data_IF_527045638532
#
_entry.id   IF_527045638532
#
_cell.length_a   1.000
_cell.length_b   1.000
_cell.length_c   1.000
_cell.angle_alpha   90.00
_cell.angle_beta   90.00
_cell.angle_gamma   90.00
#
_symmetry.space_group_name_H-M   'P 1'
#
loop_
_entity.id
_entity.type
_entity.pdbx_description
1 polymer ?
#
# COMPACT_ATOMS: atom_id res chain seq x y z
N UNK A 1 -0.80 29.04 -4.65
CA UNK A 1 -2.33 29.56 -4.33
C UNK A 1 -1.97 30.43 -3.15
N UNK A 2 -3.22 31.45 -3.31
CA UNK A 2 -3.24 32.27 -2.21
C UNK A 2 -4.95 32.22 -2.07
N UNK A 3 -4.95 32.30 -0.20
CA UNK A 3 -6.41 31.92 0.49
C UNK A 3 -6.06 33.14 1.45
N UNK A 4 -7.78 33.85 1.14
CA UNK A 4 -8.18 35.01 2.18
C UNK A 4 -8.90 34.26 3.17
N UNK A 5 -9.00 35.18 4.18
CA UNK A 5 -9.94 34.98 5.46
C UNK A 5 -10.13 36.04 6.13
N UNK A 6 -11.17 36.90 5.90
CA UNK A 6 -10.96 38.40 6.96
C UNK A 6 -9.75 39.24 6.15
N UNK A 7 -8.70 39.83 7.34
CA UNK A 7 -7.51 40.57 6.90
C UNK A 7 -6.58 40.21 6.87
N UNK A 8 -6.59 38.31 6.74
CA UNK A 8 -5.19 37.27 7.09
C UNK A 8 -5.36 36.68 5.09
N UNK A 9 -4.42 36.55 4.72
CA UNK A 9 -3.54 36.69 3.37
C UNK A 9 -2.72 35.49 3.45
N UNK A 10 -2.51 34.39 2.94
CA UNK A 10 -2.14 33.17 2.74
C UNK A 10 -1.48 33.17 1.62
N UNK A 11 -0.31 32.56 1.33
CA UNK A 11 0.14 32.18 0.20
C UNK A 11 0.87 31.23 0.32
N UNK A 12 0.59 30.15 -0.52
CA UNK A 12 1.45 28.74 -0.68
C UNK A 12 2.14 28.44 -2.10
N UNK A 13 3.05 27.67 -1.88
CA UNK A 13 3.82 27.55 -3.17
C UNK A 13 3.88 25.91 -3.14
N UNK A 14 3.56 25.04 -4.16
CA UNK A 14 4.06 23.79 -3.97
C UNK A 14 5.22 23.29 -4.60
N UNK A 15 5.71 22.11 -3.77
CA UNK A 15 7.21 21.89 -3.71
C UNK A 15 6.84 20.61 -4.94
N UNK A 16 7.97 20.00 -5.25
CA UNK A 16 8.14 18.84 -6.12
C UNK A 16 7.90 17.57 -5.28
N UNK A 17 7.33 16.87 -5.83
CA UNK A 17 6.93 15.08 -5.41
C UNK A 17 8.04 14.45 -5.09
N UNK A 18 7.84 13.95 -3.39
CA UNK A 18 8.66 13.17 -3.18
C UNK A 18 8.33 11.43 -3.03
N UNK A 19 7.90 10.94 -3.71
CA UNK A 19 6.94 9.46 -3.34
C UNK A 19 7.87 8.86 -4.50
N UNK A 20 9.04 8.72 -4.73
CA UNK A 20 9.67 8.30 -5.74
C UNK A 20 10.77 6.65 -5.35
N UNK A 21 10.95 7.41 -4.14
CA UNK A 21 11.04 5.58 -3.19
C UNK A 21 12.58 5.70 -2.54
N UNK A 22 12.76 7.23 -2.94
CA UNK A 22 14.53 8.01 -2.46
C UNK A 22 14.35 8.44 -1.26
N UNK A 23 15.45 8.72 -0.57
CA UNK A 23 15.84 9.86 0.24
C UNK A 23 15.96 11.08 0.19
N UNK A 24 15.08 11.85 0.64
CA UNK A 24 15.61 13.38 0.59
C UNK A 24 15.22 14.14 1.58
N UNK A 25 16.28 15.09 1.57
CA UNK A 25 16.76 16.04 3.27
C UNK A 25 15.91 16.99 3.05
N UNK A 26 14.87 17.02 4.32
CA UNK A 26 14.22 17.97 4.10
C UNK A 26 14.75 19.11 5.56
N UNK A 27 14.64 20.53 5.07
CA UNK A 27 14.92 21.37 6.06
C UNK A 27 13.95 22.74 6.31
N UNK A 28 13.00 22.28 7.86
CA UNK A 28 12.55 23.61 7.77
C UNK A 28 12.48 25.23 8.77
N UNK A 29 12.74 26.34 7.89
CA UNK A 29 12.97 27.49 8.38
C UNK A 29 11.90 28.43 8.51
N UNK A 30 11.85 29.05 9.58
CA UNK A 30 11.19 30.45 9.79
C UNK A 30 11.75 31.26 9.38
N UNK A 31 11.28 32.49 8.05
CA UNK A 31 11.75 34.04 7.90
C UNK A 31 10.77 34.70 8.18
N UNK A 32 10.93 35.17 9.43
CA UNK A 32 9.83 36.63 10.00
C UNK A 32 8.39 36.16 9.53
N UNK A 33 7.90 36.39 8.13
CA UNK A 33 6.53 36.00 7.71
C UNK A 33 5.97 34.96 6.91
N UNK A 34 7.06 34.10 6.75
CA UNK A 34 7.79 33.20 6.10
C UNK A 34 8.08 31.68 6.30
N UNK A 35 7.44 30.27 6.80
CA UNK A 35 7.86 29.23 6.78
C UNK A 35 8.26 28.86 5.21
N UNK A 36 9.42 28.51 5.38
CA UNK A 36 10.01 27.72 3.76
C UNK A 36 10.43 25.77 4.49
N UNK A 37 9.93 25.29 3.51
CA UNK A 37 10.39 23.73 3.70
C UNK A 37 11.60 23.97 2.21
N UNK A 38 12.71 23.70 2.27
CA UNK A 38 13.70 22.94 1.50
C UNK A 38 13.86 21.34 1.15
N UNK A 39 13.84 21.25 0.27
CA UNK A 39 14.02 19.76 -0.32
C UNK A 39 14.98 20.02 -0.96
N UNK A 40 15.88 19.28 -0.60
CA UNK A 40 17.51 18.85 -0.96
C UNK A 40 18.23 19.65 -1.47
N UNK A 41 18.16 20.90 -0.39
CA UNK A 41 18.66 22.44 -1.16
C UNK A 41 17.97 23.26 -1.37
N UNK A 42 17.15 22.72 -1.92
CA UNK A 42 16.17 23.88 -3.08
C UNK A 42 14.69 24.25 -2.37
N UNK A 43 14.55 25.40 -2.48
CA UNK A 43 12.71 25.85 -2.02
C UNK A 43 11.89 24.51 -2.47
N UNK A 44 11.61 24.07 -1.92
CA UNK A 44 10.66 23.38 -2.07
C UNK A 44 8.94 23.78 -1.59
N UNK A 45 8.81 24.16 -0.38
CA UNK A 45 7.26 24.77 -0.44
C UNK A 45 7.44 26.14 0.66
N UNK A 46 6.99 27.07 0.06
CA UNK A 46 7.10 28.45 0.45
C UNK A 46 5.43 28.86 1.37
N UNK A 47 5.67 28.95 2.56
CA UNK A 47 3.91 29.35 3.24
C UNK A 47 4.39 30.78 3.80
N UNK A 48 3.81 32.06 2.99
CA UNK A 48 4.04 33.17 3.55
C UNK A 48 2.31 33.30 4.57
N UNK A 49 2.52 34.74 5.62
CA UNK A 49 1.29 34.76 5.93
C UNK A 49 0.93 36.40 6.42
N UNK A 50 0.39 37.07 5.60
CA UNK A 50 -0.28 38.44 5.88
C UNK A 50 -1.05 38.88 6.74
N UNK A 51 -1.33 39.41 7.52
CA UNK A 51 -2.32 40.12 8.47
C UNK A 51 -1.82 41.49 8.69
N UNK A 52 -2.94 42.32 8.89
CA UNK A 52 -3.34 43.73 9.01
C UNK A 52 -3.18 44.60 10.46
N UNK A 53 -3.68 43.18 11.09
CA UNK A 53 -3.51 43.39 12.52
C UNK A 53 -1.52 44.06 12.76
N UNK A 54 -1.76 44.53 13.61
CA UNK A 54 -0.30 45.13 14.16
C UNK A 54 0.17 44.12 15.25
N UNK A 55 1.30 43.79 14.69
CA UNK A 55 2.22 42.73 15.76
C UNK A 55 2.52 43.28 17.28
N UNK A 56 1.16 41.89 17.38
CA UNK A 56 1.23 41.06 18.84
C UNK A 56 2.36 39.88 18.05
N UNK A 57 3.57 39.74 18.66
CA UNK A 57 4.14 38.89 18.97
C UNK A 57 3.86 37.74 18.43
N UNK A 58 4.17 37.38 16.89
CA UNK A 58 3.62 35.87 16.93
C UNK A 58 4.27 34.81 17.88
N UNK A 59 4.06 34.96 19.33
CA UNK A 59 4.10 34.45 20.09
C UNK A 59 3.06 33.05 20.27
N UNK A 60 3.45 32.17 18.97
CA UNK A 60 2.65 30.78 18.78
C UNK A 60 3.79 29.56 18.44
N UNK A 61 4.19 28.53 19.11
CA UNK A 61 4.87 27.89 19.34
C UNK A 61 4.41 26.71 17.37
N UNK A 62 6.19 26.70 16.75
CA UNK A 62 6.08 26.72 15.50
C UNK A 62 5.97 24.77 15.40
N UNK A 63 4.59 24.37 15.13
CA UNK A 63 4.41 23.13 15.25
C UNK A 63 4.20 22.58 14.10
N UNK A 64 5.43 21.16 14.03
CA UNK A 64 5.59 20.72 12.80
C UNK A 64 5.55 18.95 13.04
N UNK A 65 4.82 18.39 12.24
CA UNK A 65 3.95 17.16 12.16
C UNK A 65 4.70 16.49 11.18
N UNK A 66 5.42 15.67 11.22
CA UNK A 66 5.79 14.72 9.78
C UNK A 66 5.11 13.03 10.09
N UNK A 67 4.73 13.57 8.92
CA UNK A 67 3.70 11.91 8.37
C UNK A 67 2.38 11.88 9.48
N UNK A 68 1.53 12.91 9.99
CA UNK A 68 0.61 12.80 10.32
C UNK A 68 -0.03 14.36 10.43
N UNK A 69 -1.48 14.43 11.43
CA UNK A 69 -1.75 16.17 10.86
C UNK A 69 -1.70 16.28 12.14
N UNK A 70 -2.14 17.82 12.82
CA UNK A 70 -1.75 18.88 14.00
C UNK A 70 -3.31 19.03 14.44
N UNK A 71 -4.19 18.87 13.00
CA UNK A 71 -5.78 19.44 13.48
C UNK A 71 -6.35 18.13 14.11
N UNK A 72 -7.30 18.71 15.01
CA UNK A 72 -8.00 17.55 15.92
C UNK A 72 -9.23 17.43 14.79
N UNK A 73 -9.30 16.07 14.81
CA UNK A 73 -10.02 14.80 14.07
C UNK A 73 -11.60 15.37 14.16
N UNK A 74 -12.21 16.57 15.40
CA UNK A 74 -13.76 16.69 15.05
C UNK A 74 -13.33 18.23 14.17
N UNK A 75 -12.45 18.81 14.04
CA UNK A 75 -12.88 19.70 13.42
C UNK A 75 -12.19 19.87 11.75
N UNK A 76 -12.16 18.53 11.32
CA UNK A 76 -11.72 18.37 10.05
C UNK A 76 -13.14 18.00 9.62
N UNK A 77 -13.68 18.71 8.18
CA UNK A 77 -14.44 18.03 7.62
C UNK A 77 -14.89 17.06 7.21
N UNK A 78 -13.52 15.86 6.56
CA UNK A 78 -13.74 14.78 6.56
C UNK A 78 -12.79 14.31 7.97
N UNK A 79 -13.19 12.65 8.63
CA UNK A 79 -12.43 12.67 9.86
C UNK A 79 -11.42 11.43 8.75
N UNK A 80 -10.07 12.26 9.24
CA UNK A 80 -9.36 11.50 8.34
C UNK A 80 -7.82 10.97 9.23
N UNK A 81 -7.45 10.12 9.24
CA UNK A 81 -6.19 9.82 10.44
C UNK A 81 -5.07 9.25 9.40
N UNK A 82 -4.20 9.92 8.77
CA UNK A 82 -3.47 9.84 7.96
C UNK A 82 -2.53 9.05 8.71
N UNK A 83 -2.23 8.33 7.66
CA UNK A 83 -0.93 7.44 8.35
C UNK A 83 0.65 7.69 7.28
N UNK A 84 1.43 8.21 7.32
CA UNK A 84 2.70 8.10 6.97
C UNK A 84 3.39 6.61 6.08
N UNK A 85 2.76 6.16 5.20
CA UNK A 85 3.52 5.13 4.44
C UNK A 85 5.13 5.46 4.06
N UNK A 86 5.85 5.84 5.08
CA UNK A 86 7.14 6.05 4.28
C UNK A 86 8.24 5.78 5.80
N UNK A 87 9.31 6.26 5.45
CA UNK A 87 10.60 6.37 6.53
C UNK A 87 11.05 7.47 6.39
N UNK A 88 11.56 7.86 8.04
CA UNK A 88 12.44 8.50 8.33
C UNK A 88 13.35 8.31 9.10
N UNK A 89 14.58 9.28 9.09
CA UNK A 89 15.90 8.71 9.62
C UNK A 89 16.73 9.91 9.62
N UNK A 90 17.01 10.43 10.70
CA UNK A 90 17.98 11.52 11.48
C UNK A 90 17.45 12.17 12.11
N UNK A 91 17.89 13.71 12.50
CA UNK A 91 16.79 14.59 12.54
C UNK A 91 17.90 15.55 13.28
N UNK A 92 17.54 17.12 13.43
CA UNK A 92 17.87 17.90 14.29
C UNK A 92 16.89 19.15 14.04
N UNK A 93 16.43 19.10 15.82
CA UNK A 93 15.04 19.96 15.70
C UNK A 93 15.77 21.24 16.47
N UNK A 94 16.02 22.10 16.25
CA UNK A 94 16.85 23.91 17.08
C UNK A 94 17.61 22.52 17.86
N UNK A 95 18.99 22.02 18.23
CA UNK A 95 19.49 21.29 18.60
C UNK A 95 19.15 20.06 19.93
N UNK A 96 17.96 20.17 19.87
CA UNK A 96 17.70 19.79 21.17
C UNK A 96 17.70 18.23 20.98
N UNK A 97 18.09 17.84 22.32
CA UNK A 97 18.60 16.41 22.63
C UNK A 97 17.62 15.13 22.08
N UNK A 98 15.93 15.50 21.94
CA UNK A 98 15.42 14.81 21.90
C UNK A 98 14.32 15.32 20.56
N UNK A 99 14.34 15.32 19.44
CA UNK A 99 14.03 16.37 18.20
C UNK A 99 12.86 15.29 18.10
N UNK A 100 12.22 14.58 18.57
CA UNK A 100 10.58 13.87 18.09
C UNK A 100 10.34 13.33 19.33
N UNK A 101 8.86 13.76 19.26
CA UNK A 101 7.71 12.91 20.32
C UNK A 101 6.75 11.95 19.57
N UNK A 102 6.72 11.17 19.53
CA UNK A 102 6.03 10.43 19.10
C UNK A 102 4.39 9.55 19.60
N UNK A 103 3.67 10.09 19.19
CA UNK A 103 2.17 9.96 19.90
C UNK A 103 1.56 8.30 19.50
N UNK A 104 2.59 7.23 19.10
CA UNK A 104 2.07 5.80 18.82
C UNK A 104 3.01 5.11 19.28
N UNK A 105 2.62 4.08 19.81
CA UNK A 105 3.14 3.18 19.96
C UNK A 105 3.08 1.53 18.77
N UNK A 106 4.77 1.33 18.47
CA UNK A 106 5.12 1.21 17.71
C UNK A 106 5.65 1.13 16.08
N UNK A 107 6.15 1.89 16.53
CA UNK A 107 6.63 2.49 15.30
C UNK A 107 7.60 1.33 14.52
N UNK A 108 7.35 0.70 13.49
CA UNK A 108 8.05 -0.26 12.78
C UNK A 108 9.77 0.05 12.04
N UNK A 109 10.68 -0.93 12.39
CA UNK A 109 12.11 -0.35 11.91
C UNK A 109 12.00 -0.35 10.44
N UNK A 110 12.61 0.44 9.16
CA UNK A 110 12.42 0.52 8.19
C UNK A 110 13.80 -0.60 7.58
N UNK A 111 13.27 -0.98 6.29
CA UNK A 111 14.10 -1.92 6.05
C UNK A 111 15.19 -0.69 5.21
N UNK A 112 16.62 -1.62 4.93
CA UNK A 112 17.51 -0.69 4.16
C UNK A 112 17.40 -0.32 2.63
N UNK A 113 16.59 -1.26 2.14
CA UNK A 113 16.21 -1.72 0.80
C UNK A 113 14.57 -1.51 0.32
N UNK A 114 13.75 -0.73 0.45
CA UNK A 114 12.55 -0.36 0.24
C UNK A 114 11.83 -0.24 -0.98
N UNK A 115 10.87 -1.70 -1.14
CA UNK A 115 10.40 -1.15 -2.64
C UNK A 115 8.90 -0.98 -2.63
N UNK A 116 7.92 -0.55 -3.44
CA UNK A 116 6.32 -0.57 -3.31
C UNK A 116 6.38 -2.09 -3.61
N UNK A 117 5.19 -2.65 -1.93
CA UNK A 117 4.56 -3.48 -2.38
C UNK A 117 4.36 -3.87 -1.14
N UNK A 118 3.59 -5.76 -0.85
CA UNK A 118 3.82 -6.03 0.83
C UNK A 118 5.08 -6.99 0.96
N UNK A 119 5.67 -7.14 2.05
CA UNK A 119 5.98 -8.25 2.86
C UNK A 119 5.70 -9.17 2.97
N UNK A 120 5.97 -10.33 2.97
CA UNK A 120 5.85 -11.86 3.99
C UNK A 120 6.96 -12.30 4.23
N UNK A 121 6.90 -12.59 5.31
CA UNK A 121 8.03 -13.42 5.82
C UNK A 121 8.20 -14.63 5.97
N UNK A 122 7.14 -15.63 5.41
CA UNK A 122 6.94 -16.61 5.62
C UNK A 122 6.23 -17.24 6.77
N UNK A 123 5.83 -16.25 8.17
CA UNK A 123 5.21 -16.51 9.14
C UNK A 123 4.00 -15.72 9.30
N UNK A 124 3.03 -16.36 9.19
CA UNK A 124 1.54 -15.74 9.05
C UNK A 124 0.97 -15.45 7.64
N UNK A 125 -0.03 -14.76 7.86
CA UNK A 125 -1.17 -15.12 6.32
C UNK A 125 -1.87 -13.33 6.73
N UNK A 126 -2.64 -12.94 5.06
CA UNK A 126 -3.40 -12.03 5.45
C UNK A 126 -4.77 -11.86 5.23
N UNK A 127 -5.83 -12.16 5.96
CA UNK A 127 -7.01 -12.49 5.75
C UNK A 127 -8.25 -11.44 4.98
N UNK A 128 -8.77 -11.13 3.98
CA UNK A 128 -9.68 -10.80 3.47
C UNK A 128 -10.68 -11.13 3.21
N UNK A 129 -12.09 -10.22 3.83
CA UNK A 129 -13.56 -10.84 3.76
C UNK A 129 -14.08 -10.47 2.04
N UNK A 130 -14.06 -11.78 1.12
CA UNK A 130 -14.84 -11.44 -0.01
C UNK A 130 -15.70 -10.71 -0.43
N UNK A 131 -16.54 -10.53 0.51
CA UNK A 131 -17.69 -9.63 1.11
C UNK A 131 -17.71 -7.97 0.44
N UNK A 132 -16.69 -7.93 0.69
CA UNK A 132 -16.18 -6.15 -0.14
C UNK A 132 -15.77 -6.28 -1.79
N UNK A 133 -15.61 -7.51 -2.22
CA UNK A 133 -15.59 -7.37 -3.57
C UNK A 133 -16.58 -6.92 -4.62
N UNK A 134 -16.52 -5.69 -5.06
CA UNK A 134 -18.04 -5.59 -6.27
C UNK A 134 -17.52 -6.28 -7.26
N UNK A 135 -18.63 -7.88 -7.42
CA UNK A 135 -18.42 -8.11 -8.75
C UNK A 135 -19.31 -7.84 -9.75
N UNK A 136 -19.32 -6.80 -10.60
CA UNK A 136 -20.41 -7.14 -11.76
C UNK A 136 -20.59 -8.87 -12.37
N UNK A 137 -22.10 -8.73 -12.66
CA UNK A 137 -22.61 -10.39 -12.89
C UNK A 137 -21.99 -10.50 -14.39
N UNK A 138 -21.21 -9.64 -15.16
CA UNK A 138 -21.26 -9.44 -16.33
C UNK A 138 -19.20 -10.16 -17.04
N UNK A 139 -18.46 -8.91 -15.59
CA UNK A 139 -17.00 -9.34 -15.70
C UNK A 139 -16.51 -9.38 -15.60
N UNK A 140 -16.74 -10.77 -14.26
CA UNK A 140 -16.39 -11.12 -13.47
C UNK A 140 -15.63 -10.73 -12.48
N UNK A 141 -14.62 -11.82 -11.57
CA UNK A 141 -13.53 -11.11 -10.88
C UNK A 141 -12.03 -11.56 -11.70
N UNK A 142 -11.21 -10.16 -11.20
CA UNK A 142 -10.03 -10.33 -11.90
C UNK A 142 -9.26 -10.34 -10.95
N UNK A 143 -7.92 -11.00 -10.65
CA UNK A 143 -6.99 -10.82 -9.44
C UNK A 143 -5.72 -10.69 -10.46
N UNK A 144 -4.67 -10.03 -9.90
CA UNK A 144 -3.47 -9.88 -10.54
C UNK A 144 -2.28 -9.52 -9.51
N UNK A 145 -1.25 -10.04 -9.95
CA UNK A 145 -0.62 -10.35 -9.25
C UNK A 145 0.96 -9.94 -9.68
N UNK A 146 1.91 -8.89 -9.11
CA UNK A 146 3.03 -8.92 -9.55
C UNK A 146 4.16 -9.05 -8.78
N UNK A 147 4.90 -9.59 -8.81
CA UNK A 147 6.18 -9.98 -7.84
C UNK A 147 7.19 -11.05 -8.53
N UNK A 148 8.54 -11.13 -7.79
CA UNK A 148 9.61 -12.31 -8.40
C UNK A 148 9.37 -12.98 -7.27
N UNK A 149 8.45 -14.25 -8.01
CA UNK A 149 7.83 -15.52 -8.23
C UNK A 149 9.07 -16.41 -7.59
N UNK A 150 10.41 -15.94 -8.41
CA UNK A 150 11.73 -16.57 -7.92
C UNK A 150 12.04 -16.58 -6.90
N UNK A 151 11.82 -16.24 -5.61
CA UNK A 151 12.20 -15.57 -4.31
C UNK A 151 11.33 -16.32 -3.38
N UNK A 152 9.78 -16.67 -3.96
CA UNK A 152 9.07 -17.48 -3.31
C UNK A 152 9.14 -18.99 -3.21
N UNK A 153 8.76 -19.04 -1.72
CA UNK A 153 8.46 -20.93 -1.22
C UNK A 153 6.97 -20.85 -0.10
N UNK A 154 6.22 -21.37 -0.87
CA UNK A 154 4.58 -21.85 -0.04
C UNK A 154 3.79 -21.22 -0.34
N UNK A 155 2.55 -21.33 0.00
CA UNK A 155 1.19 -20.36 -0.54
C UNK A 155 1.28 -18.76 -1.02
N UNK A 156 1.02 -18.69 -1.75
CA UNK A 156 1.17 -16.87 -2.38
C UNK A 156 -0.96 -16.48 -2.21
N UNK A 157 -1.44 -17.41 -2.52
CA UNK A 157 -3.15 -17.08 -2.51
C UNK A 157 -3.39 -18.47 -2.82
N UNK A 158 -4.58 -18.09 -1.62
CA UNK A 158 -5.96 -19.06 -1.67
C UNK A 158 -7.26 -17.98 -1.43
N UNK A 159 -8.07 -19.00 -1.78
CA UNK A 159 -9.91 -18.67 -1.75
C UNK A 159 -10.31 -19.64 -0.87
N UNK A 160 -11.06 -19.77 0.23
CA UNK A 160 -11.96 -20.30 0.77
C UNK A 160 -13.25 -20.29 1.11
N UNK A 161 -14.31 -20.97 0.62
CA UNK A 161 -16.08 -20.57 0.77
C UNK A 161 -16.06 -20.75 2.20
N UNK A 162 -17.18 -21.07 2.97
CA UNK A 162 -17.55 -21.07 4.18
C UNK A 162 -18.05 -22.55 4.11
N UNK A 163 -17.55 -23.68 4.65
CA UNK A 163 -17.70 -25.13 4.91
C UNK A 163 -17.23 -25.66 3.75
N UNK A 164 -16.75 -25.15 2.94
CA UNK A 164 -15.97 -26.18 1.62
C UNK A 164 -14.65 -25.76 1.96
N UNK A 165 -13.91 -26.85 1.43
CA UNK A 165 -12.26 -26.85 1.00
C UNK A 165 -12.13 -25.37 0.12
N UNK A 166 -10.88 -25.69 0.09
CA UNK A 166 -9.90 -24.29 -0.97
C UNK A 166 -10.59 -24.74 -2.02
N UNK A 167 -10.66 -23.64 -2.63
CA UNK A 167 -11.83 -23.30 -3.95
C UNK A 167 -10.11 -23.30 -4.66
N UNK A 168 -9.04 -22.61 -4.65
CA UNK A 168 -7.84 -22.72 -5.57
C UNK A 168 -7.13 -22.36 -4.41
N UNK A 169 -5.99 -22.38 -4.71
CA UNK A 169 -4.53 -22.20 -4.49
C UNK A 169 -3.50 -21.71 -5.17
N UNK A 170 -2.62 -21.12 -5.44
CA UNK A 170 -1.70 -20.27 -5.91
C UNK A 170 -0.55 -20.41 -4.68
N UNK A 171 0.49 -21.95 -5.46
CA UNK A 171 1.78 -21.96 -4.50
C UNK A 171 2.73 -21.68 -4.97
N UNK A 172 4.33 -21.71 -4.68
CA UNK A 172 5.25 -21.24 -5.60
C UNK A 172 6.20 -22.65 -4.48
N UNK A 173 7.66 -22.84 -5.92
CA UNK A 173 8.05 -24.07 -5.06
C UNK A 173 9.11 -23.60 -5.64
N UNK A 174 10.11 -23.20 -4.66
CA UNK A 174 11.78 -22.45 -4.77
C UNK A 174 12.56 -23.72 -5.71
N UNK A 175 12.39 -24.84 -4.95
CA UNK A 175 13.22 -26.46 -5.56
C UNK A 175 13.00 -26.75 -6.81
N UNK A 176 11.43 -26.74 -7.28
CA UNK A 176 11.00 -27.00 -8.69
C UNK A 176 10.91 -25.75 -9.68
N UNK A 177 11.37 -24.60 -9.02
CA UNK A 177 11.29 -23.00 -10.08
C UNK A 177 9.62 -23.06 -11.25
N UNK A 178 9.02 -23.65 -10.06
CA UNK A 178 7.43 -23.97 -10.63
C UNK A 178 6.31 -23.05 -9.85
N UNK A 179 5.36 -22.69 -10.32
CA UNK A 179 3.97 -21.95 -10.10
C UNK A 179 3.01 -22.68 -10.17
N UNK A 180 2.36 -23.29 -9.10
CA UNK A 180 1.21 -24.07 -9.10
C UNK A 180 0.10 -23.41 -9.01
N UNK A 181 -1.20 -22.88 -10.07
CA UNK A 181 -2.46 -22.53 -9.64
C UNK A 181 -3.32 -23.92 -9.59
N UNK A 182 -3.78 -24.08 -8.84
CA UNK A 182 -4.72 -25.31 -8.53
C UNK A 182 -6.37 -25.00 -7.95
N UNK A 183 -7.32 -25.36 -8.70
CA UNK A 183 -8.47 -25.33 -8.78
C UNK A 183 -9.60 -26.83 -8.52
N UNK A 184 -9.88 -27.09 -7.58
CA UNK A 184 -10.15 -28.38 -7.57
C UNK A 184 -9.27 -29.46 -7.83
N UNK A 185 -9.50 -30.61 -8.22
CA UNK A 185 -8.61 -31.24 -8.64
C UNK A 185 -7.29 -30.85 -10.27
N UNK A 186 -7.84 -29.80 -10.97
CA UNK A 186 -7.30 -29.06 -11.67
C UNK A 186 -5.82 -28.55 -11.17
N UNK A 187 -5.13 -28.28 -12.36
CA UNK A 187 -3.44 -27.74 -11.84
C UNK A 187 -2.67 -27.46 -13.52
N UNK A 188 -2.78 -26.18 -13.05
CA UNK A 188 -1.48 -25.69 -14.02
C UNK A 188 -0.39 -25.16 -13.18
N UNK A 189 0.64 -25.56 -14.22
CA UNK A 189 2.15 -25.47 -13.59
C UNK A 189 2.78 -24.26 -14.88
N UNK A 190 3.02 -23.14 -14.12
CA UNK A 190 3.87 -22.21 -14.65
C UNK A 190 5.22 -22.03 -13.96
N UNK A 191 6.54 -21.59 -14.74
CA UNK A 191 7.84 -21.02 -14.52
C UNK A 191 7.62 -20.32 -13.72
N UNK A 192 8.45 -20.40 -12.32
CA UNK A 192 8.68 -18.79 -11.59
C UNK A 192 9.66 -18.05 -11.78
N UNK A 193 10.24 -17.72 -12.92
CA UNK A 193 10.21 -16.66 -13.70
C UNK A 193 9.43 -15.52 -14.65
N UNK A 194 8.14 -16.22 -14.25
CA UNK A 194 6.69 -14.92 -14.50
C UNK A 194 7.21 -14.23 -13.94
N UNK A 195 6.59 -12.58 -13.96
CA UNK A 195 6.59 -11.34 -13.14
C UNK A 195 5.46 -10.83 -12.65
N UNK A 196 4.37 -11.12 -13.70
CA UNK A 196 2.87 -11.13 -13.39
C UNK A 196 2.17 -12.03 -13.72
N UNK A 197 0.91 -12.48 -12.77
CA UNK A 197 0.02 -13.71 -13.47
C UNK A 197 -1.60 -12.75 -13.17
N UNK A 198 -2.42 -12.85 -14.03
CA UNK A 198 -3.74 -12.12 -13.96
C UNK A 198 -4.32 -13.51 -13.96
N UNK A 199 -5.21 -13.36 -13.17
CA UNK A 199 -6.43 -14.50 -12.84
C UNK A 199 -7.97 -13.89 -12.96
N UNK A 200 -8.73 -14.62 -14.17
CA UNK A 200 -9.85 -14.05 -14.78
C UNK A 200 -10.75 -15.17 -14.28
N UNK A 201 -11.76 -15.15 -13.66
CA UNK A 201 -12.85 -15.88 -13.03
C UNK A 201 -14.42 -15.11 -13.65
N UNK A 202 -14.53 -16.10 -14.66
CA UNK A 202 -16.09 -16.04 -15.61
C UNK A 202 -16.72 -16.62 -15.49
N UNK A 203 -18.04 -16.17 -15.57
CA UNK A 203 -19.08 -17.35 -15.19
C UNK A 203 -19.03 -18.83 -15.25
N UNK A 204 -18.42 -19.53 -16.48
CA UNK A 204 -18.30 -20.57 -16.87
C UNK A 204 -16.78 -21.28 -17.05
N UNK A 205 -15.66 -20.13 -16.80
CA UNK A 205 -14.33 -20.22 -17.03
C UNK A 205 -13.48 -19.61 -16.64
N UNK A 206 -12.36 -20.07 -16.24
CA UNK A 206 -11.24 -19.16 -15.66
C UNK A 206 -9.96 -19.28 -16.82
N UNK A 207 -9.71 -18.05 -16.72
CA UNK A 207 -8.47 -17.45 -17.84
C UNK A 207 -7.40 -17.27 -16.54
N UNK A 208 -6.40 -17.77 -17.31
CA UNK A 208 -4.79 -17.58 -16.37
C UNK A 208 -3.72 -16.93 -17.56
N UNK A 209 -3.60 -15.74 -17.31
CA UNK A 209 -2.29 -14.80 -18.45
C UNK A 209 -1.08 -14.82 -17.38
N UNK A 210 -0.39 -15.41 -17.55
CA UNK A 210 1.33 -15.18 -16.96
C UNK A 210 2.17 -14.81 -18.14
N UNK A 211 2.85 -13.43 -17.29
CA UNK A 211 4.11 -12.65 -17.90
C UNK A 211 5.01 -13.12 -17.90
N UNK A 212 5.50 -13.81 -18.78
CA UNK A 212 7.12 -14.68 -18.71
C UNK A 212 8.16 -13.17 -18.76
N UNK A 213 8.20 -12.43 -19.87
CA UNK A 213 8.56 -11.46 -20.39
C UNK A 213 7.73 -10.65 -21.55
N UNK A 214 8.09 -9.42 -21.33
CA UNK A 214 7.80 -8.36 -22.54
C UNK A 214 7.16 -9.33 -23.93
N UNK A 215 7.47 -10.27 -24.05
CA UNK A 215 7.65 -10.63 -25.07
C UNK A 215 6.91 -11.89 -25.03
N UNK A 216 6.94 -13.19 -23.86
CA UNK A 216 6.39 -14.22 -23.66
C UNK A 216 5.80 -14.29 -22.46
N UNK A 217 4.20 -14.54 -23.28
CA UNK A 217 3.07 -14.77 -22.59
C UNK A 217 2.30 -15.98 -22.78
N UNK A 218 2.06 -16.76 -21.29
CA UNK A 218 1.21 -17.88 -21.47
C UNK A 218 -0.05 -17.72 -20.96
N UNK A 219 -0.95 -18.42 -21.86
CA UNK A 219 -2.78 -18.33 -21.95
C UNK A 219 -2.77 -19.58 -21.63
N UNK A 220 -3.52 -19.90 -20.40
CA UNK A 220 -4.51 -20.75 -20.01
C UNK A 220 -5.83 -20.79 -19.73
N UNK A 221 -6.70 -21.86 -20.29
CA UNK A 221 -8.14 -21.54 -20.06
C UNK A 221 -8.73 -22.54 -19.36
N UNK A 222 -9.76 -23.06 -18.02
CA UNK A 222 -10.41 -24.02 -17.26
C UNK A 222 -11.41 -23.97 -17.74
N UNK A 223 -12.18 -24.83 -17.63
CA UNK A 223 -13.31 -25.03 -17.47
C UNK A 223 -14.02 -25.24 -16.15
N UNK A 224 -15.14 -24.31 -15.73
CA UNK A 224 -15.24 -24.41 -14.17
C UNK A 224 -17.05 -24.66 -14.46
N UNK A 225 -16.94 -26.19 -14.02
CA UNK A 225 -18.07 -27.38 -14.14
C UNK A 225 -19.50 -26.61 -12.82
N UNK A 226 -18.92 -25.14 -12.62
CA UNK A 226 -19.70 -25.43 -10.89
C UNK A 226 -20.38 -24.23 -11.56
N UNK A 227 -22.03 -23.95 -11.49
CA UNK A 227 -22.95 -22.96 -11.68
C UNK A 227 -23.18 -22.23 -10.18
N UNK A 228 -22.16 -20.97 -10.16
CA UNK A 228 -22.47 -19.88 -8.76
C UNK A 228 -21.46 -20.37 -7.88
N UNK A 229 -20.27 -20.64 -8.79
CA UNK A 229 -18.78 -20.83 -7.84
C UNK A 229 -18.79 -19.35 -7.36
N UNK A 230 -18.80 -18.55 -8.35
CA UNK A 230 -18.53 -17.10 -8.09
C UNK A 230 -19.16 -16.59 -6.92
N UNK A 231 -20.61 -17.09 -6.59
CA UNK A 231 -21.60 -16.70 -5.82
C UNK A 231 -21.22 -17.11 -4.22
N UNK A 232 -20.49 -18.52 -4.27
CA UNK A 232 -19.81 -18.62 -3.00
C UNK A 232 -18.72 -17.84 -2.93
N UNK A 233 -17.83 -17.52 -3.88
CA UNK A 233 -16.38 -16.73 -3.56
C UNK A 233 -17.12 -15.37 -2.75
N UNK A 234 -18.10 -15.02 -2.72
CA UNK A 234 -18.74 -13.85 -1.99
C UNK A 234 -18.68 -13.65 -0.33
N UNK A 235 -18.43 -14.70 -0.22
CA UNK A 235 -19.12 -15.40 1.21
C UNK A 235 -17.85 -15.60 1.79
N UNK A 236 -16.87 -15.93 1.09
CA UNK A 236 -15.24 -16.63 1.60
C UNK A 236 -14.75 -16.03 2.01
N UNK A 237 -13.20 -16.37 1.84
CA UNK A 237 -12.11 -15.36 2.66
C UNK A 237 -10.84 -15.55 1.15
N UNK A 238 -10.13 -14.64 1.21
CA UNK A 238 -8.93 -14.87 0.65
C UNK A 238 -8.11 -14.39 1.24
N UNK A 239 -7.15 -15.19 1.24
CA UNK A 239 -5.61 -15.09 1.78
C UNK A 239 -4.67 -15.07 1.42
N UNK A 240 -3.50 -14.06 1.44
CA UNK A 240 -2.02 -13.81 1.01
C UNK A 240 -0.81 -14.28 1.95
N UNK A 241 -0.09 -15.47 1.23
CA UNK A 241 0.71 -16.02 2.54
C UNK A 241 -0.21 -16.80 3.43
N UNK A 242 0.81 -17.93 3.39
CA UNK A 242 0.51 -19.28 4.43
C UNK A 242 -1.36 -20.17 3.75
N UNK A 243 -1.42 -20.63 4.63
CA UNK A 243 -2.51 -21.69 4.81
C UNK A 243 -3.51 -21.16 5.60
N UNK A 244 -5.05 -21.13 5.38
CA UNK A 244 -6.46 -21.43 6.75
C UNK A 244 -6.50 -22.50 7.40
N UNK A 245 -5.99 -22.16 8.29
CA UNK A 245 -6.14 -23.73 9.14
C UNK A 245 -4.66 -24.56 9.03
N UNK A 246 -3.47 -23.99 8.46
CA UNK A 246 -2.33 -24.76 8.82
C UNK A 246 -2.01 -24.27 10.01
N UNK A 247 -1.29 -24.95 11.51
CA UNK A 247 -1.14 -24.10 12.60
C UNK A 247 0.61 -24.23 11.90
N UNK A 248 1.29 -22.80 11.82
CA UNK A 248 2.85 -22.86 11.89
C UNK A 248 3.46 -24.03 12.60
N UNK A 249 4.78 -24.80 12.63
CA UNK A 249 5.23 -24.95 13.74
C UNK A 249 5.52 -24.08 14.52
#
# INVERSE_FOLDING_TARGET
>A
MQISKGDILISVAGGPKLNDGKWHTLEVSNHGKFVILEVDGSEGVTVGMHSKQTEEDISGELRLALGGILIKKEKMIIQYEPQMDGCVRKGNWLNLSTPWDIEVEGLWPCYQNIRPGSYFSGKGLAVFNTSVFLTDEDDGLKIELWSDFTQMDGTILSIKAPGQDLMFTLVANNNTKVVTFALGENKINMKSTLRGLLMHFEKDSLRLHADESELERTDSIMPVNHPGYLTAWREGRLTVGGLLGETTP
#
